data_IF_858513735509
#
_entry.id   IF_858513735509
#
_cell.length_a   1.000
_cell.length_b   1.000
_cell.length_c   1.000
_cell.angle_alpha   90.00
_cell.angle_beta   90.00
_cell.angle_gamma   90.00
#
_symmetry.space_group_name_H-M   'P 1'
#
loop_
_entity.id
_entity.type
_entity.pdbx_description
1 polymer ?
#
# COMPACT_ATOMS: atom_id res chain seq x y z
N UNK A 1 16.93 12.30 6.68
CA UNK A 1 16.30 13.42 6.05
C UNK A 1 15.00 13.11 6.26
N UNK A 2 13.83 14.01 6.26
CA UNK A 2 12.32 13.52 6.65
C UNK A 2 11.82 12.96 5.02
N UNK A 3 11.25 12.24 5.54
CA UNK A 3 9.98 11.77 4.55
C UNK A 3 9.59 12.96 3.97
N UNK A 4 9.59 13.42 2.53
CA UNK A 4 8.32 14.18 2.13
C UNK A 4 7.27 14.18 2.00
N UNK A 5 6.47 15.22 2.52
CA UNK A 5 5.21 15.26 3.17
C UNK A 5 4.29 14.53 1.94
N UNK A 6 4.88 14.94 0.49
CA UNK A 6 4.23 14.65 -0.59
C UNK A 6 4.42 13.03 -0.91
N UNK A 7 5.14 12.15 -0.30
CA UNK A 7 4.88 10.76 0.43
C UNK A 7 3.17 10.24 -0.02
N UNK A 8 3.20 11.05 1.30
CA UNK A 8 1.89 10.41 2.15
C UNK A 8 0.65 11.25 1.52
N UNK A 9 1.18 12.41 0.73
CA UNK A 9 -0.11 13.27 -0.26
C UNK A 9 -0.05 12.20 -1.45
N UNK A 10 0.65 11.17 -1.85
CA UNK A 10 0.43 10.45 -3.17
C UNK A 10 -0.38 9.39 -2.44
N UNK A 11 0.08 8.36 -1.63
CA UNK A 11 -0.49 7.51 -0.53
C UNK A 11 -2.19 7.69 -0.65
N UNK A 12 -2.73 8.78 -0.08
CA UNK A 12 -3.87 9.33 0.11
C UNK A 12 -4.34 9.77 -1.26
N UNK A 13 -3.95 10.40 -2.57
CA UNK A 13 -4.26 10.13 -3.85
C UNK A 13 -4.52 9.16 -4.36
N UNK A 14 -3.56 7.87 -3.95
CA UNK A 14 -4.06 6.66 -4.23
C UNK A 14 -5.12 5.78 -4.01
N UNK A 15 -5.65 6.05 -2.54
CA UNK A 15 -6.59 5.92 -2.10
C UNK A 15 -7.98 6.72 -2.84
N UNK A 16 -7.86 7.88 -2.46
CA UNK A 16 -8.82 8.36 -3.17
C UNK A 16 -9.30 8.30 -4.77
N UNK A 17 -8.44 8.09 -5.73
CA UNK A 17 -8.20 8.36 -6.78
C UNK A 17 -9.09 6.02 -7.11
N UNK A 18 -8.96 5.21 -5.95
CA UNK A 18 -9.77 3.87 -6.07
C UNK A 18 -11.11 4.14 -5.67
N UNK A 19 -11.60 5.70 -5.36
CA UNK A 19 -13.11 5.40 -5.25
C UNK A 19 -13.11 5.35 -3.95
N UNK A 20 -12.76 5.11 -3.03
CA UNK A 20 -13.04 4.57 -1.26
C UNK A 20 -12.25 5.60 -0.59
N UNK A 21 -13.38 6.42 -0.01
CA UNK A 21 -13.54 6.82 1.22
C UNK A 21 -13.62 5.86 2.52
N UNK A 22 -14.09 4.93 2.29
CA UNK A 22 -14.24 4.47 3.22
C UNK A 22 -13.21 2.99 3.76
N UNK A 23 -12.12 3.44 3.45
CA UNK A 23 -10.94 2.02 4.34
C UNK A 23 -10.86 2.39 5.69
N UNK A 24 -11.31 1.40 6.15
CA UNK A 24 -11.19 1.64 7.86
C UNK A 24 -9.92 1.45 8.34
N UNK A 25 -9.09 0.39 8.08
CA UNK A 25 -7.45 0.46 8.31
C UNK A 25 -6.18 0.19 6.90
N UNK A 26 -5.51 1.30 7.09
CA UNK A 26 -4.19 1.19 6.19
C UNK A 26 -3.52 0.68 6.99
N UNK A 27 -2.57 -0.03 6.38
CA UNK A 27 -1.29 -0.21 6.71
C UNK A 27 0.04 -0.39 6.35
N UNK A 28 1.35 0.19 6.50
CA UNK A 28 2.25 0.66 5.82
C UNK A 28 3.40 -0.48 6.44
N UNK A 29 4.56 -0.84 5.28
CA UNK A 29 5.67 -1.56 5.42
C UNK A 29 6.62 -0.72 5.41
N UNK A 30 7.47 -0.05 5.35
CA UNK A 30 8.65 1.09 5.51
C UNK A 30 9.88 0.02 4.64
N UNK A 31 10.43 0.89 4.16
CA UNK A 31 11.69 0.07 3.74
C UNK A 31 13.06 1.24 4.64
N UNK A 32 14.37 0.67 4.40
CA UNK A 32 15.53 0.97 5.53
C UNK A 32 15.56 2.21 5.34
N UNK A 33 14.72 3.05 4.96
CA UNK A 33 15.22 4.64 4.62
C UNK A 33 13.75 5.21 5.21
N UNK A 34 13.01 4.28 5.65
CA UNK A 34 11.92 5.05 6.42
C UNK A 34 10.85 5.21 5.69
N UNK A 35 10.36 5.01 3.97
CA UNK A 35 9.70 5.14 2.96
C UNK A 35 8.82 3.43 2.88
N UNK A 36 7.41 4.28 2.27
CA UNK A 36 6.25 2.99 2.51
C UNK A 36 6.81 1.99 1.43
N UNK A 37 7.37 0.85 1.19
CA UNK A 37 7.32 -0.19 0.33
C UNK A 37 5.97 -0.94 -0.14
N UNK A 38 5.13 -1.40 0.76
CA UNK A 38 3.98 -1.91 0.86
C UNK A 38 2.92 -1.13 1.50
N UNK A 39 1.83 -0.81 0.77
CA UNK A 39 0.58 -0.30 1.26
C UNK A 39 -0.85 -1.33 1.25
N UNK A 40 -1.02 -1.43 2.41
CA UNK A 40 -2.98 -2.33 2.36
C UNK A 40 -3.44 -1.71 2.71
N UNK A 41 -5.17 -1.82 2.21
CA UNK A 41 -6.30 -1.02 2.59
C UNK A 41 -7.37 -2.30 3.16
N UNK A 42 -8.38 -2.01 4.43
CA UNK A 42 -8.78 -2.80 4.24
C UNK A 42 -10.28 -2.37 4.67
N UNK A 43 -10.98 -2.45 3.54
CA UNK A 43 -12.57 -2.57 4.03
C UNK A 43 -13.44 -2.92 5.28
N UNK A 44 -12.74 -3.33 6.00
CA UNK A 44 -13.50 -4.35 7.31
C UNK A 44 -12.69 -3.65 8.66
N UNK A 45 -13.44 -3.14 9.58
CA UNK A 45 -12.89 -2.57 10.64
C UNK A 45 -12.46 -3.93 11.05
N UNK A 46 -10.82 -3.43 12.33
CA UNK A 46 -10.23 -4.38 12.60
C UNK A 46 -10.26 -5.64 12.30
N UNK A 47 -9.56 -5.85 10.85
CA UNK A 47 -9.51 -6.96 10.23
C UNK A 47 -8.05 -7.25 9.91
N UNK A 48 -8.35 -8.86 9.94
CA UNK A 48 -6.44 -9.67 10.69
C UNK A 48 -5.99 -9.71 9.50
N UNK A 49 -4.80 -9.23 9.67
CA UNK A 49 -3.86 -9.38 8.56
C UNK A 49 -3.57 -10.63 7.89
N UNK A 50 -4.09 -11.73 8.87
CA UNK A 50 -4.12 -13.19 7.69
C UNK A 50 -5.16 -13.27 7.17
N UNK A 51 -6.34 -12.66 7.10
CA UNK A 51 -6.94 -12.58 6.19
C UNK A 51 -6.94 -12.36 5.06
N UNK A 52 -7.70 -12.50 3.59
CA UNK A 52 -7.47 -12.25 1.97
C UNK A 52 -8.19 -11.60 1.61
N UNK A 53 -8.67 -10.58 2.78
CA UNK A 53 -9.32 -9.60 2.52
C UNK A 53 -8.72 -7.95 1.88
N UNK A 54 -7.34 -8.13 1.95
CA UNK A 54 -6.52 -6.58 1.80
C UNK A 54 -6.45 -6.52 0.29
N UNK A 55 -6.35 -5.30 0.37
CA UNK A 55 -5.92 -4.49 -0.82
C UNK A 55 -4.34 -4.29 -0.87
N UNK A 56 -3.51 -4.58 -1.15
CA UNK A 56 -2.26 -4.06 -1.54
C UNK A 56 -1.17 -3.75 -3.11
N UNK A 57 -0.69 -2.48 -2.53
CA UNK A 57 0.06 -2.39 -3.96
C UNK A 57 1.80 -2.13 -3.10
N UNK A 58 2.64 -2.50 -4.10
CA UNK A 58 3.80 -2.04 -3.75
C UNK A 58 4.37 -1.11 -4.53
N UNK A 59 4.93 -0.10 -3.56
CA UNK A 59 5.65 1.01 -4.30
C UNK A 59 7.16 1.20 -4.57
N UNK A 60 7.86 2.00 -5.45
CA UNK A 60 8.71 1.94 -6.23
C UNK A 60 9.49 3.52 -5.81
N UNK A 61 10.17 3.85 -6.07
CA UNK A 61 11.37 5.13 -5.76
C UNK A 61 11.73 6.12 -7.02
N UNK A 62 12.14 7.02 -6.94
CA UNK A 62 13.36 7.90 -7.69
C UNK A 62 14.74 7.87 -6.80
N UNK A 63 15.41 8.46 -7.15
CA UNK A 63 16.67 9.18 -6.12
C UNK A 63 16.67 10.67 -5.80
N UNK A 64 15.21 10.75 -5.69
CA UNK A 64 14.65 12.16 -4.88
C UNK A 64 13.55 11.83 -3.96
N UNK A 65 13.18 10.79 -3.72
CA UNK A 65 12.28 9.86 -2.90
C UNK A 65 10.91 10.10 -3.03
N UNK A 66 10.55 10.08 -4.39
CA UNK A 66 9.18 10.83 -5.25
C UNK A 66 8.60 8.82 -5.51
N UNK A 67 7.85 8.68 -5.60
CA UNK A 67 7.08 7.43 -5.69
C UNK A 67 7.15 7.63 -7.46
N UNK A 68 7.44 6.90 -8.18
CA UNK A 68 7.67 6.73 -9.65
C UNK A 68 6.81 5.58 -9.89
N UNK A 69 6.54 4.18 -9.19
CA UNK A 69 5.75 3.01 -9.68
C UNK A 69 5.03 2.36 -8.50
N UNK A 70 3.67 2.40 -8.87
CA UNK A 70 2.59 2.09 -7.88
C UNK A 70 2.47 0.26 -8.88
N UNK A 71 3.04 -0.61 -8.39
CA UNK A 71 3.04 -2.00 -8.68
C UNK A 71 2.01 -2.54 -8.13
N UNK A 72 0.92 -3.34 -8.78
CA UNK A 72 -0.16 -4.12 -8.98
C UNK A 72 0.02 -5.49 -8.74
N UNK A 73 -0.26 -6.97 -7.49
CA UNK A 73 0.09 -7.58 -7.17
C UNK A 73 -0.14 -8.64 -8.25
N UNK A 74 0.74 -9.83 -8.82
CA UNK A 74 0.59 -10.20 -9.69
C UNK A 74 -0.80 -11.29 -10.42
N UNK A 75 -1.52 -11.46 -9.43
CA UNK A 75 -2.88 -12.17 -9.97
C UNK A 75 -3.98 -11.00 -10.01
N UNK A 76 -3.84 -9.70 -10.18
CA UNK A 76 -4.60 -8.72 -10.13
C UNK A 76 -5.15 -8.11 -8.83
N UNK A 77 -5.96 -6.87 -9.62
CA UNK A 77 -6.49 -6.28 -8.26
C UNK A 77 -7.38 -6.92 -7.64
N UNK A 78 -7.70 -5.54 -6.52
CA UNK A 78 -9.36 -6.62 -5.62
C UNK A 78 -8.18 -6.69 -4.05
N UNK A 79 -9.56 -6.64 -3.35
CA UNK A 79 -8.95 -7.06 -1.44
C UNK A 79 -9.24 -8.85 -1.37
N UNK A 80 -8.09 -8.94 -1.94
CA UNK A 80 -8.06 -10.67 -2.28
C UNK A 80 -6.87 -11.19 -1.63
N UNK A 81 -6.27 -10.16 -1.07
CA UNK A 81 -4.28 -10.64 -0.42
C UNK A 81 -4.59 -10.69 1.12
N UNK A 82 -3.69 -11.33 1.59
CA UNK A 82 -3.41 -11.25 3.47
C UNK A 82 -1.65 -9.97 3.27
N UNK A 83 -2.40 -9.16 4.54
CA UNK A 83 -1.10 -8.24 4.81
C UNK A 83 -0.08 -9.33 4.91
N UNK A 84 -0.36 -10.31 5.71
CA UNK A 84 1.25 -10.85 6.18
C UNK A 84 1.81 -11.61 5.21
N UNK A 85 1.58 -12.05 4.02
CA UNK A 85 1.81 -12.49 2.87
C UNK A 85 2.59 -11.76 1.49
N UNK A 86 2.01 -10.35 1.83
CA UNK A 86 2.18 -9.10 0.63
C UNK A 86 3.54 -9.51 0.38
N UNK A 87 4.47 -9.96 0.53
CA UNK A 87 5.49 -9.61 -0.43
C UNK A 87 6.21 -10.96 -1.44
N UNK A 88 5.03 -11.82 -1.37
CA UNK A 88 5.09 -12.89 -1.93
C UNK A 88 3.90 -13.45 -3.36
N UNK A 89 3.17 -11.84 -3.10
CA UNK A 89 2.25 -11.16 -4.70
C UNK A 89 3.01 -11.01 -5.50
N UNK A 90 4.11 -10.20 -5.53
CA UNK A 90 4.92 -9.68 -6.48
C UNK A 90 6.47 -10.18 -6.82
N UNK A 91 6.37 -10.63 -8.04
CA UNK A 91 7.48 -11.17 -8.61
C UNK A 91 8.27 -10.29 -9.18
#
# INVERSE_FOLDING_TARGET
MSIPTNVFDQINNLASTLGTNDFYEQRLDNDSAGRPLYVGFSAIPNESVDHTTWFIRKLGYDNNNFINRVQIPDNGAGFIYSWTNRATYFS
#
